data_IF_691816860385
#
_entry.id   IF_691816860385
#
_cell.length_a   1.000
_cell.length_b   1.000
_cell.length_c   1.000
_cell.angle_alpha   90.00
_cell.angle_beta   90.00
_cell.angle_gamma   90.00
#
_symmetry.space_group_name_H-M   'P 1'
#
loop_
_entity.id
_entity.type
_entity.pdbx_description
1 polymer ?
#
# COMPACT_ATOMS: atom_id res chain seq x y z
N UNK A 1 37.93 -3.33 -6.54
CA UNK A 1 38.13 -1.98 -7.21
C UNK A 1 37.75 -0.77 -5.41
N UNK A 2 38.33 -0.45 -5.18
CA UNK A 2 38.04 0.69 -3.86
C UNK A 2 37.01 1.74 -3.61
N UNK A 3 35.78 1.42 -3.23
CA UNK A 3 35.03 2.73 -2.99
C UNK A 3 36.04 3.35 -1.88
N UNK A 4 36.49 4.71 -1.99
CA UNK A 4 36.91 5.36 -1.38
C UNK A 4 36.73 7.29 -1.98
N UNK A 5 35.75 7.18 -0.68
CA UNK A 5 34.67 8.67 -0.58
C UNK A 5 33.66 9.03 -0.95
N UNK A 6 32.85 7.56 -1.56
CA UNK A 6 31.00 7.34 -1.52
C UNK A 6 30.13 7.21 -0.55
N UNK A 7 30.64 7.30 0.68
CA UNK A 7 29.75 6.80 1.81
C UNK A 7 28.33 8.13 1.41
N UNK A 8 28.88 9.39 1.58
CA UNK A 8 27.35 10.76 1.31
C UNK A 8 27.23 10.85 -0.09
N UNK A 9 27.87 10.55 -1.22
CA UNK A 9 26.94 10.32 -2.10
C UNK A 9 26.01 9.29 -2.21
N UNK A 10 26.34 8.37 -1.81
CA UNK A 10 25.14 6.98 -1.86
C UNK A 10 23.83 7.19 -1.10
N UNK A 11 24.34 7.84 0.29
CA UNK A 11 23.57 8.63 1.15
C UNK A 11 22.43 9.24 0.16
N UNK A 12 22.60 9.81 -0.72
CA UNK A 12 21.97 11.13 -0.81
C UNK A 12 21.51 10.57 -2.39
N UNK A 13 21.97 9.64 -3.23
CA UNK A 13 21.32 8.78 -4.24
C UNK A 13 20.34 8.19 -3.75
N UNK A 14 20.31 7.60 -2.38
CA UNK A 14 19.49 6.30 -2.37
C UNK A 14 18.42 7.24 -1.67
N UNK A 15 18.23 8.42 -0.99
CA UNK A 15 17.17 9.39 -0.63
C UNK A 15 16.42 9.92 -1.99
N UNK A 16 17.49 10.11 -3.16
CA UNK A 16 16.24 10.51 -4.19
C UNK A 16 15.78 9.30 -4.99
N UNK A 17 16.87 8.62 -5.26
CA UNK A 17 15.67 6.80 -5.49
C UNK A 17 14.94 6.41 -4.30
N UNK A 18 15.06 6.58 -3.22
CA UNK A 18 13.67 6.17 -2.65
C UNK A 18 12.57 7.18 -2.75
N UNK A 19 12.51 8.52 -3.50
CA UNK A 19 11.75 9.35 -3.39
C UNK A 19 10.97 9.58 -4.75
N UNK A 20 11.78 9.09 -5.51
CA UNK A 20 11.23 8.69 -7.27
C UNK A 20 10.49 7.19 -6.75
N UNK A 21 10.70 6.28 -6.10
CA UNK A 21 10.52 5.07 -5.89
C UNK A 21 8.68 5.45 -5.15
N UNK A 22 8.76 6.06 -4.18
CA UNK A 22 7.36 6.12 -3.49
C UNK A 22 6.97 7.12 -4.69
N UNK A 23 7.15 8.06 -5.37
CA UNK A 23 6.36 9.17 -6.55
C UNK A 23 6.07 8.32 -7.83
N UNK A 24 7.22 7.50 -8.35
CA UNK A 24 6.05 7.09 -9.84
C UNK A 24 6.21 5.43 -9.93
N UNK A 25 6.35 4.69 -8.79
CA UNK A 25 5.71 3.58 -8.91
C UNK A 25 4.31 3.23 -8.84
N UNK A 26 3.85 4.18 -7.98
CA UNK A 26 2.50 4.24 -7.86
C UNK A 26 1.52 4.49 -9.36
N UNK A 27 2.53 4.95 -10.56
CA UNK A 27 1.93 5.79 -11.57
C UNK A 27 2.03 4.52 -12.58
N UNK A 28 3.14 3.94 -12.32
CA UNK A 28 3.45 2.22 -13.32
C UNK A 28 2.41 1.60 -12.83
N UNK A 29 1.74 1.28 -11.31
CA UNK A 29 0.89 0.44 -10.65
C UNK A 29 -0.30 0.69 -11.95
N UNK A 30 -0.47 2.49 -11.45
CA UNK A 30 -1.79 2.46 -12.01
C UNK A 30 -1.97 2.30 -13.69
N UNK A 31 -0.68 2.49 -14.37
CA UNK A 31 -0.80 1.66 -15.77
C UNK A 31 -1.28 0.24 -15.85
N UNK A 32 -0.28 -0.41 -15.40
CA UNK A 32 -0.39 -1.87 -15.01
C UNK A 32 -1.86 -2.63 -14.85
N UNK A 33 -2.65 -1.96 -14.04
CA UNK A 33 -3.82 -2.57 -13.53
C UNK A 33 -5.01 -1.58 -14.61
N UNK A 34 -4.27 -0.62 -15.82
CA UNK A 34 -5.59 -0.13 -16.42
C UNK A 34 -5.95 -1.29 -17.47
N UNK A 35 -4.67 -2.26 -17.23
CA UNK A 35 -5.12 -3.35 -18.45
C UNK A 35 -5.54 -4.78 -18.16
N UNK A 36 -6.86 -4.64 -18.53
CA UNK A 36 -7.77 -5.78 -18.02
C UNK A 36 -7.10 -7.09 -18.20
N UNK A 37 -7.55 -7.73 -16.85
CA UNK A 37 -7.11 -9.08 -16.32
C UNK A 37 -5.44 -9.23 -15.68
N UNK A 38 -4.82 -7.96 -15.57
CA UNK A 38 -3.35 -7.74 -14.86
C UNK A 38 -4.19 -7.83 -13.68
N UNK A 39 -2.95 -9.06 -12.84
CA UNK A 39 -3.21 -9.09 -11.45
C UNK A 39 -1.78 -9.46 -10.90
N UNK A 40 -1.85 -9.36 -9.30
CA UNK A 40 -0.31 -9.41 -8.88
C UNK A 40 1.06 -8.50 -9.48
N UNK A 41 0.66 -7.48 -9.48
CA UNK A 41 1.72 -6.56 -10.12
C UNK A 41 2.99 -7.26 -8.96
N UNK A 42 3.11 -7.07 -7.16
CA UNK A 42 4.05 -7.24 -6.74
C UNK A 42 5.18 -8.11 -7.31
N UNK A 43 4.28 -9.25 -8.06
CA UNK A 43 5.47 -10.75 -8.05
C UNK A 43 5.56 -10.38 -10.30
N UNK A 44 4.26 -10.00 -10.56
CA UNK A 44 4.57 -10.52 -12.06
C UNK A 44 5.03 -8.89 -12.70
N UNK A 45 4.58 -7.81 -12.38
CA UNK A 45 4.47 -6.57 -12.96
C UNK A 45 5.31 -5.78 -12.17
N UNK A 46 6.15 -5.92 -11.65
CA UNK A 46 6.74 -5.02 -10.73
C UNK A 46 8.37 -5.11 -11.14
N UNK A 47 8.74 -3.37 -11.76
CA UNK A 47 10.40 -3.65 -12.79
C UNK A 47 11.25 -3.50 -11.55
N UNK A 48 12.58 -4.46 -12.41
CA UNK A 48 13.69 -4.75 -11.46
C UNK A 48 14.43 -3.90 -10.83
N UNK A 49 14.19 -2.24 -11.37
CA UNK A 49 14.84 -1.15 -10.51
C UNK A 49 14.00 -0.40 -9.48
N UNK A 50 12.96 -0.88 -9.17
CA UNK A 50 11.93 -0.67 -7.88
C UNK A 50 12.41 -1.94 -6.91
N UNK A 51 12.48 -2.47 -7.10
CA UNK A 51 12.72 -3.94 -6.15
C UNK A 51 15.06 -3.81 -5.74
N UNK A 52 15.26 -3.48 -6.69
CA UNK A 52 17.07 -2.88 -5.67
C UNK A 52 17.04 -1.56 -5.63
N UNK A 53 15.89 -0.76 -5.66
CA UNK A 53 15.66 0.73 -4.97
C UNK A 53 14.91 0.10 -3.35
N UNK A 54 14.34 -0.60 -3.43
CA UNK A 54 14.29 -1.01 -1.94
C UNK A 54 15.04 -2.07 -1.28
N UNK A 55 15.62 -2.58 -2.13
CA UNK A 55 17.22 -3.79 -1.31
C UNK A 55 17.74 -2.45 -0.54
N UNK A 56 18.53 -1.77 -1.51
CA UNK A 56 19.76 -0.75 -1.48
C UNK A 56 19.21 -0.18 -0.07
N UNK A 57 17.64 0.00 0.03
CA UNK A 57 17.47 1.49 1.25
C UNK A 57 16.89 0.49 2.30
N UNK A 58 16.62 -0.38 2.38
CA UNK A 58 16.54 -1.68 3.77
C UNK A 58 18.23 -1.99 4.22
N UNK A 59 18.92 -2.34 3.51
CA UNK A 59 20.68 -2.18 3.35
C UNK A 59 21.25 -1.04 4.24
N UNK A 60 20.65 0.14 4.35
CA UNK A 60 20.99 1.01 4.34
C UNK A 60 20.45 1.80 5.86
N UNK A 61 19.35 1.25 6.40
CA UNK A 61 18.44 1.23 7.30
C UNK A 61 17.80 0.17 7.85
N UNK A 62 18.57 -0.69 8.62
CA UNK A 62 17.59 -1.75 8.62
C UNK A 62 17.24 -2.18 9.68
N UNK A 63 17.15 -0.73 10.76
CA UNK A 63 16.57 -1.10 12.16
C UNK A 63 14.61 -0.64 11.64
N UNK A 64 14.94 0.35 10.57
CA UNK A 64 13.78 1.68 10.20
C UNK A 64 13.79 2.78 10.46
N UNK A 65 13.49 3.93 10.22
CA UNK A 65 13.34 5.23 11.42
C UNK A 65 12.25 4.85 12.21
N UNK A 66 12.41 4.87 13.74
CA UNK A 66 11.83 5.07 14.43
C UNK A 66 10.35 5.77 14.48
N UNK A 67 9.32 4.87 14.55
CA UNK A 67 7.82 5.55 14.50
C UNK A 67 7.39 6.61 15.48
N UNK A 68 8.34 7.28 16.21
CA UNK A 68 7.59 8.28 16.91
C UNK A 68 6.91 9.75 16.03
N UNK A 69 6.27 9.03 15.01
CA UNK A 69 5.55 10.46 14.00
C UNK A 69 4.57 10.52 14.75
N UNK A 70 4.29 11.93 14.86
CA UNK A 70 2.63 12.64 14.93
C UNK A 70 1.95 12.81 13.85
N UNK A 71 2.33 13.02 12.60
CA UNK A 71 1.70 13.19 11.47
C UNK A 71 2.32 12.39 10.16
N UNK A 72 1.30 11.97 9.21
CA UNK A 72 0.88 11.55 8.40
C UNK A 72 2.65 11.91 7.52
N UNK A 73 3.13 11.32 6.50
CA UNK A 73 4.49 10.95 5.81
C UNK A 73 3.32 11.64 4.39
N UNK A 74 4.18 12.59 3.37
CA UNK A 74 3.50 13.28 2.23
C UNK A 74 3.46 11.86 0.98
N UNK A 75 4.43 11.11 0.99
CA UNK A 75 4.91 9.86 0.51
C UNK A 75 4.77 8.78 1.15
N UNK A 76 3.84 7.90 0.84
CA UNK A 76 3.75 6.56 1.41
C UNK A 76 4.77 5.73 1.23
N UNK A 77 4.97 5.04 2.47
CA UNK A 77 6.09 4.87 2.54
C UNK A 77 6.72 3.50 1.83
N UNK A 78 5.57 2.46 1.62
CA UNK A 78 4.95 1.46 1.20
C UNK A 78 4.95 1.96 -0.32
N UNK A 79 5.65 1.82 -1.25
CA UNK A 79 5.19 2.33 -2.86
C UNK A 79 4.29 1.16 -3.79
N UNK A 80 4.12 0.26 -3.39
CA UNK A 80 3.71 -0.87 -3.39
C UNK A 80 1.72 -0.70 -2.75
N UNK A 81 1.28 0.30 -2.03
CA UNK A 81 -0.21 0.34 -1.84
C UNK A 81 -0.96 0.12 -2.18
N UNK A 82 -0.86 1.34 -3.78
CA UNK A 82 -1.80 1.21 -4.83
C UNK A 82 -1.90 -0.17 -5.16
N UNK A 83 -1.13 -1.45 -5.31
CA UNK A 83 -0.91 -2.46 -6.04
C UNK A 83 -2.09 -3.48 -5.31
N UNK A 84 -2.08 -3.38 -3.64
CA UNK A 84 -2.49 -3.36 -2.41
C UNK A 84 -4.08 -3.59 -2.90
N UNK A 85 -4.35 -2.14 -3.10
CA UNK A 85 -5.91 -1.12 -2.77
C UNK A 85 -6.81 -2.21 -4.18
N UNK A 86 -6.05 -2.31 -5.60
CA UNK A 86 -6.33 -3.04 -6.77
C UNK A 86 -6.86 -4.57 -6.39
N UNK A 87 -5.45 -5.52 -6.00
CA UNK A 87 -5.85 -6.54 -5.37
C UNK A 87 -7.00 -6.54 -4.32
N UNK A 88 -7.31 -6.02 -3.29
CA UNK A 88 -8.34 -5.42 -2.72
C UNK A 88 -10.01 -5.47 -3.50
N UNK A 89 -9.85 -4.77 -4.62
CA UNK A 89 -10.95 -4.26 -5.07
C UNK A 89 -11.44 -5.44 -6.00
N UNK A 90 -10.27 -6.65 -6.40
CA UNK A 90 -10.22 -7.59 -7.66
C UNK A 90 -11.02 -8.63 -6.33
N UNK A 91 -10.56 -8.49 -5.21
CA UNK A 91 -10.98 -9.43 -4.08
C UNK A 91 -12.28 -9.54 -3.98
N UNK A 92 -12.73 -8.21 -3.69
CA UNK A 92 -14.05 -7.96 -3.23
C UNK A 92 -14.95 -8.32 -4.29
N UNK A 93 -14.79 -8.45 -5.57
CA UNK A 93 -15.76 -8.62 -6.47
C UNK A 93 -15.75 -10.20 -6.78
N UNK A 94 -14.70 -10.95 -6.15
CA UNK A 94 -14.62 -12.05 -6.00
C UNK A 94 -15.50 -13.06 -4.78
N UNK A 95 -15.17 -11.96 -3.97
CA UNK A 95 -16.13 -12.30 -2.76
C UNK A 95 -17.69 -12.08 -2.86
N UNK A 96 -18.08 -10.73 -3.84
CA UNK A 96 -19.73 -11.04 -4.15
C UNK A 96 -20.24 -12.11 -4.98
N UNK A 97 -19.00 -12.63 -6.10
CA UNK A 97 -19.50 -13.00 -7.55
C UNK A 97 -18.89 -14.35 -7.41
N UNK A 98 -17.83 -15.00 -6.81
CA UNK A 98 -16.77 -15.99 -6.77
C UNK A 98 -17.85 -17.00 -6.27
N UNK A 99 -17.16 -18.56 -6.69
CA UNK A 99 -17.43 -19.51 -5.32
C UNK A 99 -17.03 -19.85 -4.76
N UNK A 100 -17.15 -20.91 -3.59
CA UNK A 100 -17.08 -20.73 -2.11
C UNK A 100 -15.93 -20.92 -2.24
N UNK A 101 -14.59 -21.63 -2.74
CA UNK A 101 -13.49 -21.55 -2.43
C UNK A 101 -12.59 -20.22 -2.81
N UNK A 102 -13.30 -19.81 -3.89
CA UNK A 102 -12.58 -18.05 -4.56
C UNK A 102 -12.79 -17.36 -3.31
N UNK A 103 -14.50 -17.13 -2.36
CA UNK A 103 -14.87 -16.37 -1.57
C UNK A 103 -14.03 -16.06 -0.20
N UNK A 104 -13.49 -17.67 0.00
CA UNK A 104 -12.77 -18.14 1.32
C UNK A 104 -11.58 -17.56 1.37
N UNK A 105 -10.78 -17.76 -0.27
CA UNK A 105 -9.13 -17.26 -0.35
C UNK A 105 -9.57 -15.22 0.00
N UNK A 106 -10.73 -15.44 -1.28
CA UNK A 106 -10.88 -13.41 -0.92
C UNK A 106 -10.99 -12.91 0.41
N UNK A 107 -11.41 -13.57 0.98
CA UNK A 107 -11.89 -13.30 2.59
C UNK A 107 -10.46 -13.08 3.22
N UNK A 108 -9.36 -13.64 3.27
CA UNK A 108 -8.43 -14.09 3.76
C UNK A 108 -7.43 -12.97 3.53
N UNK A 109 -7.25 -13.03 2.05
CA UNK A 109 -7.17 -11.48 1.51
C UNK A 109 -7.14 -10.20 1.86
N UNK A 110 -8.21 -10.00 2.22
CA UNK A 110 -9.11 -8.78 2.23
C UNK A 110 -9.06 -8.26 3.83
N UNK A 111 -9.09 -9.47 4.87
CA UNK A 111 -8.24 -9.14 5.96
C UNK A 111 -6.91 -9.10 6.58
N UNK A 112 -5.94 -9.72 5.37
CA UNK A 112 -4.79 -9.68 5.51
C UNK A 112 -4.48 -7.83 4.86
N UNK A 113 -4.94 -7.77 4.13
CA UNK A 113 -5.01 -6.28 3.68
C UNK A 113 -5.53 -5.06 4.29
N UNK A 114 -6.87 -5.65 5.35
CA UNK A 114 -6.60 -4.76 6.35
C UNK A 114 -6.33 -4.34 7.33
N UNK A 115 -5.57 -5.70 8.38
CA UNK A 115 -4.28 -5.13 9.28
C UNK A 115 -2.98 -4.46 8.74
N UNK A 116 -2.65 -4.94 7.17
CA UNK A 116 -1.83 -4.25 6.95
C UNK A 116 -1.95 -2.57 6.99
N UNK A 117 -3.27 -1.85 6.14
CA UNK A 117 -3.56 -0.92 6.18
C UNK A 117 -3.54 -0.12 7.42
N UNK A 118 -4.19 -0.47 8.36
CA UNK A 118 -4.50 -0.10 9.90
C UNK A 118 -3.15 0.12 10.13
N UNK A 119 -1.84 -0.85 10.47
CA UNK A 119 -0.73 -0.72 10.32
C UNK A 119 -0.16 0.59 10.23
N UNK A 120 -0.19 1.06 8.68
CA UNK A 120 0.12 1.91 8.01
C UNK A 120 -0.24 3.11 8.46
N UNK A 121 -1.70 3.35 8.76
CA UNK A 121 -2.26 4.38 9.52
C UNK A 121 -1.34 4.73 11.08
N UNK A 122 -1.77 3.62 11.78
CA UNK A 122 -1.12 3.92 13.04
C UNK A 122 0.04 4.59 12.95
N UNK A 123 1.33 4.07 12.51
CA UNK A 123 2.73 4.05 11.66
C UNK A 123 2.68 5.56 11.21
N UNK A 124 1.52 6.01 10.44
CA UNK A 124 1.71 7.51 9.76
C UNK A 124 2.23 7.09 8.68
N UNK A 125 2.81 5.94 8.29
CA UNK A 125 3.52 5.37 7.04
C UNK A 125 2.69 5.64 5.68
N UNK A 126 1.90 6.28 6.01
CA UNK A 126 0.57 6.18 4.30
C UNK A 126 0.06 8.02 4.38
N UNK A 127 0.48 8.37 3.15
CA UNK A 127 -0.40 9.73 2.86
C UNK A 127 -1.59 9.98 3.38
N UNK A 128 -2.19 10.92 3.75
CA UNK A 128 -3.62 11.10 3.62
C UNK A 128 -4.03 11.48 2.65
N UNK A 129 -3.29 11.27 1.32
CA UNK A 129 -3.93 11.63 0.07
C UNK A 129 -5.04 9.90 -0.18
N UNK A 130 -4.76 9.21 0.86
CA UNK A 130 -5.78 7.40 0.43
C UNK A 130 -7.23 7.77 0.75
N UNK A 131 -7.33 8.92 1.51
CA UNK A 131 -8.66 9.17 2.19
C UNK A 131 -9.34 10.29 1.24
N UNK A 132 -8.44 10.68 -0.06
CA UNK A 132 -9.60 11.44 -0.48
C UNK A 132 -10.83 11.19 -1.67
N UNK A 133 -11.68 12.14 -1.34
CA UNK A 133 -12.86 11.42 -1.69
C UNK A 133 -12.96 10.56 -3.20
N UNK A 134 -12.54 10.72 -3.79
CA UNK A 134 -12.36 10.19 -5.27
C UNK A 134 -10.97 9.19 -5.22
N UNK A 135 -10.32 8.64 -4.10
CA UNK A 135 -9.14 7.89 -4.36
C UNK A 135 -9.80 6.34 -4.63
N UNK A 136 -8.90 5.57 -4.97
CA UNK A 136 -9.81 4.21 -5.36
C UNK A 136 -9.53 3.45 -4.12
N UNK A 137 -8.96 4.06 -2.37
CA UNK A 137 -9.16 3.53 -1.76
C UNK A 137 -10.78 3.47 -1.19
N UNK A 138 -11.09 5.07 -1.19
CA UNK A 138 -12.34 4.88 -1.17
C UNK A 138 -13.19 4.59 -1.41
N UNK A 139 -13.21 4.74 -2.84
CA UNK A 139 -13.98 3.79 -3.59
C UNK A 139 -14.28 2.86 -3.54
N UNK A 140 -13.30 1.98 -3.21
CA UNK A 140 -12.97 0.56 -2.80
C UNK A 140 -14.27 0.19 -1.65
N UNK A 141 -13.64 0.89 -0.26
CA UNK A 141 -14.41 1.48 0.78
C UNK A 141 -16.03 1.38 0.89
N UNK A 142 -16.38 2.16 0.03
CA UNK A 142 -17.76 2.75 -0.44
C UNK A 142 -18.59 1.77 -1.38
N UNK A 143 -17.54 1.19 -2.60
CA UNK A 143 -18.36 0.15 -3.12
C UNK A 143 -18.74 -1.36 -2.83
N UNK A 144 -17.68 -1.71 -1.55
CA UNK A 144 -17.43 -2.72 -1.11
C UNK A 144 -18.05 -3.17 -0.09
N UNK A 145 -18.60 -1.85 0.80
CA UNK A 145 -19.04 -1.86 2.07
C UNK A 145 -19.18 -2.91 2.88
N UNK A 146 -20.42 -3.22 2.30
CA UNK A 146 -21.30 -4.16 2.83
C UNK A 146 -20.84 -5.68 2.80
N UNK A 147 -20.14 -5.62 1.54
CA UNK A 147 -19.48 -7.03 1.85
C UNK A 147 -18.23 -7.84 2.29
N UNK A 148 -17.34 -6.26 2.21
CA UNK A 148 -16.10 -6.27 3.16
C UNK A 148 -16.60 -6.34 4.69
N UNK A 149 -17.66 -5.36 4.69
CA UNK A 149 -17.91 -5.60 7.09
C UNK A 149 -18.04 -6.58 7.33
N UNK A 150 -18.74 -7.55 6.48
CA UNK A 150 -18.67 -9.11 6.97
C UNK A 150 -17.10 -10.01 7.08
N UNK A 151 -16.66 -9.47 6.28
CA UNK A 151 -14.76 -10.12 6.44
C UNK A 151 -14.02 -9.20 7.67
N UNK A 152 -14.33 -7.77 7.56
CA UNK A 152 -13.56 -6.90 8.54
C UNK A 152 -14.02 -6.69 9.50
N UNK A 153 -15.45 -7.00 10.05
CA UNK A 153 -15.93 -7.05 11.45
C UNK A 153 -15.02 -6.73 12.54
N UNK A 154 -14.39 -7.72 12.81
CA UNK A 154 -13.19 -7.84 13.43
C UNK A 154 -12.38 -6.85 13.52
N UNK A 155 -11.75 -6.15 13.10
CA UNK A 155 -11.14 -5.96 12.49
C UNK A 155 -10.78 -4.14 12.82
N UNK A 156 -9.95 -3.15 13.42
CA UNK A 156 -9.73 -2.01 13.85
C UNK A 156 -10.20 -1.31 12.39
N UNK A 157 -9.62 -1.32 11.56
CA UNK A 157 -10.15 -0.76 10.07
C UNK A 157 -11.43 -0.28 9.84
N UNK A 158 -12.45 -1.60 9.91
CA UNK A 158 -13.74 -1.62 9.64
C UNK A 158 -14.18 -0.08 10.43
N UNK A 159 -13.73 0.05 12.04
CA UNK A 159 -14.37 0.41 13.12
C UNK A 159 -13.54 2.45 12.68
N UNK A 160 -12.14 2.51 12.24
CA UNK A 160 -12.11 3.40 11.92
C UNK A 160 -12.67 4.54 10.99
N UNK A 161 -12.91 3.52 9.58
CA UNK A 161 -13.63 3.78 8.21
C UNK A 161 -15.64 4.04 9.01
N UNK A 162 -15.96 3.18 9.45
CA UNK A 162 -17.11 3.96 9.64
C UNK A 162 -17.38 4.86 10.65
N UNK A 163 -16.95 5.14 11.78
CA UNK A 163 -16.44 6.14 12.78
C UNK A 163 -15.89 7.62 11.90
N UNK A 164 -15.66 7.34 10.54
CA UNK A 164 -15.03 8.44 10.15
C UNK A 164 -13.55 9.28 10.82
N UNK A 165 -12.94 8.41 11.70
CA UNK A 165 -11.99 8.91 12.21
C UNK A 165 -10.41 9.40 11.05
N UNK A 166 -10.94 9.15 9.76
CA UNK A 166 -9.72 9.27 9.18
C UNK A 166 -9.68 11.13 8.59
N UNK A 167 -10.75 11.74 8.94
CA UNK A 167 -10.93 13.31 8.66
C UNK A 167 -10.07 13.83 9.86
N UNK A 168 -10.13 13.35 11.06
CA UNK A 168 -8.78 14.00 11.71
C UNK A 168 -7.33 13.45 11.52
N UNK A 169 -6.77 12.09 10.42
CA UNK A 169 -5.99 11.85 9.88
C UNK A 169 -5.03 12.97 9.17
N UNK A 170 -4.28 13.89 9.70
CA UNK A 170 -2.84 14.66 9.73
C UNK A 170 -3.09 15.34 10.47
#
# INVERSE_FOLDING_TARGET
MPQSEKATFCTRWLYSGTNYRRMVEPLDIAEYYMKSGNTDYVNLGRSEHYKKLEEWRKEDNPSGSGNDRRKAVSLTEDSCFWAYVEEAIINSKRLREGILEEKENATEHLVNFGENVMKMIWSYSVSSEIFHPHSSFMKWWKDYRQDILSCLSNLPLAYYMENEEYQSYA
#
